data_IF_340667379938
#
_entry.id   IF_340667379938
#
_cell.length_a   1.000
_cell.length_b   1.000
_cell.length_c   1.000
_cell.angle_alpha   90.00
_cell.angle_beta   90.00
_cell.angle_gamma   90.00
#
_symmetry.space_group_name_H-M   'P 1'
#
loop_
_entity.id
_entity.type
_entity.pdbx_description
1 polymer ?
#
# COMPACT_ATOMS: atom_id res chain seq x y z
N UNK A 1 3.21 9.64 22.13
CA UNK A 1 3.38 10.12 21.21
C UNK A 1 4.67 10.73 20.68
N UNK A 2 5.96 10.34 19.65
CA UNK A 2 6.72 11.09 19.48
C UNK A 2 6.52 12.44 19.19
N UNK A 3 7.35 13.45 19.60
CA UNK A 3 6.70 14.95 19.19
C UNK A 3 8.20 15.70 18.74
N UNK A 4 8.10 16.98 18.45
CA UNK A 4 9.26 18.23 18.35
C UNK A 4 8.54 19.26 19.42
N UNK A 5 7.45 19.14 20.33
CA UNK A 5 7.26 20.13 21.14
C UNK A 5 8.49 21.11 21.75
N UNK A 6 9.76 20.08 22.53
CA UNK A 6 10.73 20.69 22.82
C UNK A 6 11.40 21.52 22.26
N UNK A 7 11.80 20.85 20.79
CA UNK A 7 12.46 21.72 20.01
C UNK A 7 12.05 22.88 19.67
N UNK A 8 10.64 22.72 19.29
CA UNK A 8 9.76 24.05 19.28
C UNK A 8 9.78 25.48 20.32
N UNK A 9 9.62 25.02 21.25
CA UNK A 9 9.83 25.20 22.66
C UNK A 9 11.38 26.18 22.99
N UNK A 10 11.78 25.48 22.53
CA UNK A 10 13.52 26.02 22.96
C UNK A 10 13.86 26.88 21.34
N UNK A 11 13.17 26.86 20.24
CA UNK A 11 13.82 27.72 19.08
C UNK A 11 12.37 29.17 19.09
N UNK A 12 11.53 29.12 19.83
CA UNK A 12 11.36 30.13 20.43
C UNK A 12 11.66 31.05 21.81
N UNK A 13 12.43 30.49 22.50
CA UNK A 13 13.10 30.83 23.63
C UNK A 13 12.26 30.73 24.56
N UNK A 14 11.39 29.98 24.91
CA UNK A 14 10.22 29.71 26.05
C UNK A 14 11.13 28.67 27.11
N UNK A 15 10.88 28.80 28.07
CA UNK A 15 10.75 27.54 29.24
C UNK A 15 9.45 27.05 29.15
N UNK A 16 9.62 25.46 29.60
CA UNK A 16 8.33 24.90 30.13
C UNK A 16 7.14 25.68 31.01
N UNK A 17 7.72 26.35 32.02
CA UNK A 17 6.88 27.46 32.76
C UNK A 17 5.77 28.36 31.20
N UNK A 18 6.92 29.06 30.71
CA UNK A 18 6.16 30.16 29.62
C UNK A 18 5.29 29.25 28.84
N UNK A 19 5.81 28.19 28.17
CA UNK A 19 4.81 27.73 27.31
C UNK A 19 3.30 27.35 28.49
N UNK A 20 3.71 26.55 29.26
CA UNK A 20 2.66 25.98 30.15
C UNK A 20 1.45 27.25 30.33
N UNK A 21 2.12 28.66 30.89
CA UNK A 21 1.28 30.17 30.77
C UNK A 21 0.17 30.12 29.32
N UNK A 22 1.18 29.85 28.42
CA UNK A 22 0.57 30.34 26.66
C UNK A 22 -0.33 29.05 26.97
N UNK A 23 -0.69 28.33 26.80
CA UNK A 23 -1.12 26.70 26.60
C UNK A 23 -2.45 27.00 27.72
N UNK A 24 -2.57 27.72 28.79
CA UNK A 24 -3.26 27.35 29.63
C UNK A 24 -3.00 25.95 30.72
N UNK A 25 -2.29 25.66 30.69
CA UNK A 25 -1.71 24.00 31.95
C UNK A 25 -0.62 24.08 32.83
N UNK A 26 -0.77 23.52 32.75
CA UNK A 26 0.57 23.27 34.54
C UNK A 26 1.32 23.26 33.50
N UNK A 27 2.93 23.47 34.28
CA UNK A 27 4.00 23.33 34.01
C UNK A 27 4.24 21.75 33.79
N UNK A 28 3.47 20.62 34.69
CA UNK A 28 3.33 19.31 34.59
C UNK A 28 3.13 18.78 33.55
N UNK A 29 2.05 19.41 32.64
CA UNK A 29 1.31 18.83 31.80
C UNK A 29 2.16 19.41 30.33
N UNK A 30 3.22 20.35 30.04
CA UNK A 30 3.93 20.80 29.52
C UNK A 30 5.34 19.10 29.15
N UNK A 31 5.64 19.48 31.02
CA UNK A 31 6.79 18.06 30.92
C UNK A 31 6.22 16.85 30.07
N UNK A 32 4.64 16.77 30.19
CA UNK A 32 4.20 15.44 30.14
C UNK A 32 4.21 15.15 28.94
N UNK A 33 3.81 16.19 28.35
CA UNK A 33 3.55 16.44 26.56
C UNK A 33 4.97 16.15 25.78
N UNK A 34 6.49 17.01 26.05
CA UNK A 34 7.75 16.94 25.78
C UNK A 34 7.88 15.37 26.05
N UNK A 35 7.99 15.08 27.01
CA UNK A 35 8.32 13.53 27.72
C UNK A 35 7.60 12.43 27.05
N UNK A 36 6.32 12.88 26.29
CA UNK A 36 5.51 12.01 25.60
C UNK A 36 4.61 10.99 26.69
N UNK A 37 4.82 11.08 28.03
CA UNK A 37 4.45 10.33 29.14
C UNK A 37 3.09 10.39 29.03
N UNK A 38 2.18 11.32 28.22
CA UNK A 38 0.83 11.17 27.97
C UNK A 38 0.44 12.16 26.84
N UNK A 39 -0.71 12.03 26.26
CA UNK A 39 -0.64 12.91 24.93
C UNK A 39 -1.50 13.97 25.05
N UNK A 40 -1.36 15.04 24.67
CA UNK A 40 -2.67 16.03 24.69
C UNK A 40 -3.98 15.41 24.05
N UNK A 41 -4.97 16.16 24.44
CA UNK A 41 -6.37 16.19 23.93
C UNK A 41 -6.26 16.40 21.82
N UNK A 42 -6.70 16.64 21.38
CA UNK A 42 -7.14 16.76 19.81
C UNK A 42 -6.94 18.06 19.99
N UNK A 43 -7.75 18.72 21.13
CA UNK A 43 -7.82 20.74 20.74
C UNK A 43 -6.77 21.53 21.25
N UNK A 44 -5.98 20.46 22.77
CA UNK A 44 -4.83 20.77 22.64
C UNK A 44 -3.58 20.31 22.03
N UNK A 45 -3.53 19.28 21.10
CA UNK A 45 -2.50 19.30 19.82
C UNK A 45 -2.90 20.47 18.50
N UNK A 46 -4.00 21.27 18.54
CA UNK A 46 -4.27 22.33 17.25
C UNK A 46 -3.82 23.58 18.47
N UNK A 47 -3.94 23.87 19.32
CA UNK A 47 -3.45 24.51 20.20
C UNK A 47 -2.17 25.43 20.43
N UNK A 48 -1.31 23.54 20.58
CA UNK A 48 0.02 24.09 20.36
C UNK A 48 0.88 24.21 18.94
N UNK A 49 -0.07 23.71 17.88
CA UNK A 49 0.25 23.76 16.42
C UNK A 49 0.34 25.47 16.37
N UNK A 50 -1.09 25.89 16.38
CA UNK A 50 -1.67 27.53 16.73
C UNK A 50 -0.60 28.18 16.91
N UNK A 51 -0.24 28.15 18.11
CA UNK A 51 0.62 28.89 18.93
C UNK A 51 2.09 29.14 18.22
N UNK A 52 2.89 28.22 17.55
CA UNK A 52 4.23 27.67 16.83
C UNK A 52 4.03 28.09 15.43
N UNK A 53 2.85 28.82 14.82
CA UNK A 53 2.51 28.91 13.49
C UNK A 53 2.93 27.56 12.63
N UNK A 54 2.63 26.47 12.98
CA UNK A 54 2.93 24.82 12.02
C UNK A 54 1.47 24.16 11.70
N UNK A 55 2.25 22.91 10.85
CA UNK A 55 0.76 22.05 10.61
C UNK A 55 1.37 21.14 12.33
N UNK A 56 0.23 20.72 11.97
CA UNK A 56 -0.28 19.73 13.98
C UNK A 56 0.86 18.50 13.54
N UNK A 57 1.06 17.82 12.35
CA UNK A 57 2.34 17.02 11.69
C UNK A 57 3.48 17.43 12.43
N UNK A 58 4.09 18.96 12.15
CA UNK A 58 5.46 19.17 12.30
C UNK A 58 5.58 19.26 13.78
N UNK A 59 4.21 19.06 14.61
CA UNK A 59 4.74 19.42 16.20
C UNK A 59 4.61 17.82 16.64
N UNK A 60 3.47 17.13 16.09
CA UNK A 60 2.95 15.86 16.67
C UNK A 60 3.54 14.54 15.20
N UNK A 61 4.75 13.90 15.71
CA UNK A 61 5.23 13.09 14.73
C UNK A 61 4.32 11.95 14.86
N UNK A 62 2.72 11.59 14.44
CA UNK A 62 2.41 10.65 14.19
C UNK A 62 3.76 9.24 13.50
N UNK A 63 4.59 8.81 14.35
CA UNK A 63 5.31 7.17 14.38
C UNK A 63 4.05 6.39 14.11
N UNK A 64 3.12 7.24 13.10
CA UNK A 64 1.73 5.53 12.48
C UNK A 64 3.34 4.61 12.18
N UNK A 65 3.32 3.76 13.05
CA UNK A 65 4.12 2.17 12.39
C UNK A 65 3.26 2.32 10.91
N UNK A 66 4.39 2.48 10.15
CA UNK A 66 3.36 2.04 8.59
C UNK A 66 1.96 2.55 8.41
N UNK A 67 1.48 3.54 8.58
CA UNK A 67 -0.03 3.66 8.04
C UNK A 67 -0.09 2.79 7.19
N UNK A 68 0.34 2.44 6.34
CA UNK A 68 0.15 1.18 5.52
C UNK A 68 -0.16 0.03 6.18
N UNK A 69 1.46 -0.78 6.73
CA UNK A 69 0.70 -1.90 8.00
C UNK A 69 0.00 -2.12 8.75
N UNK A 70 -0.68 -1.29 10.02
CA UNK A 70 -1.66 -0.82 10.58
C UNK A 70 -2.72 -1.09 10.01
N UNK A 71 -3.24 -0.44 8.55
CA UNK A 71 -4.29 -0.62 7.63
C UNK A 71 -4.35 -1.87 7.28
N UNK A 72 -3.07 -2.61 6.03
CA UNK A 72 -3.07 -3.87 5.84
C UNK A 72 -3.24 -4.95 7.33
N UNK A 73 -2.87 -4.68 8.38
CA UNK A 73 -3.13 -5.52 9.58
C UNK A 73 -4.28 -5.53 9.74
N UNK A 74 -5.00 -4.72 10.12
CA UNK A 74 -6.37 -4.73 10.29
C UNK A 74 -7.12 -4.83 9.16
N UNK A 75 -6.98 -4.74 7.96
CA UNK A 75 -7.27 -5.11 6.42
C UNK A 75 -7.09 -6.28 6.36
N UNK A 76 -5.94 -7.57 6.72
CA UNK A 76 -5.60 -9.02 6.87
C UNK A 76 -6.14 -9.37 8.34
N UNK A 77 -7.05 -9.07 9.22
CA UNK A 77 -7.76 -9.15 10.17
C UNK A 77 -9.44 -9.29 9.63
N UNK A 78 -9.55 -8.40 8.88
CA UNK A 78 -11.02 -8.79 8.34
C UNK A 78 -11.27 -9.19 6.99
N UNK A 79 -10.67 -9.03 6.36
CA UNK A 79 -10.81 -9.77 4.76
C UNK A 79 -9.48 -10.85 4.28
N UNK A 80 -10.78 -11.71 4.93
CA UNK A 80 -9.99 -13.64 4.47
C UNK A 80 -10.13 -13.09 3.12
N UNK A 81 -9.43 -14.46 2.78
CA UNK A 81 -9.36 -14.52 0.79
C UNK A 81 -11.26 -14.74 0.22
N UNK A 82 -12.28 -14.88 1.42
CA UNK A 82 -13.74 -15.00 1.14
C UNK A 82 -14.22 -14.22 -0.01
N UNK A 83 -13.66 -12.39 -0.41
CA UNK A 83 -14.25 -12.00 -0.87
C UNK A 83 -13.37 -11.83 -2.16
N UNK A 84 -12.37 -12.97 -2.88
CA UNK A 84 -12.00 -12.37 -3.87
C UNK A 84 -12.46 -13.84 -4.61
N UNK A 85 -12.81 -13.55 -6.14
CA UNK A 85 -13.31 -14.48 -6.68
C UNK A 85 -12.69 -15.97 -6.97
N UNK A 86 -12.79 -16.71 -7.59
CA UNK A 86 -11.69 -17.95 -7.91
C UNK A 86 -10.67 -17.53 -8.45
N UNK A 87 -11.05 -17.64 -9.21
CA UNK A 87 -10.04 -16.75 -10.92
C UNK A 87 -8.73 -15.27 -10.01
N UNK A 88 -9.39 -14.57 -9.29
CA UNK A 88 -8.76 -13.63 -8.54
C UNK A 88 -6.94 -14.37 -7.75
N UNK A 89 -8.11 -15.36 -6.70
CA UNK A 89 -7.10 -15.92 -6.06
C UNK A 89 -6.06 -16.68 -6.77
N UNK A 90 -6.53 -17.28 -7.89
CA UNK A 90 -5.56 -18.23 -8.71
C UNK A 90 -4.65 -17.41 -9.01
N UNK A 91 -5.06 -16.05 -9.67
CA UNK A 91 -3.54 -15.04 -10.34
C UNK A 91 -2.79 -14.91 -9.26
N UNK A 92 -3.47 -14.63 -7.56
CA UNK A 92 -2.37 -14.43 -6.69
C UNK A 92 -1.54 -15.51 -6.33
N UNK A 93 -2.24 -17.33 -6.46
CA UNK A 93 -1.55 -18.26 -6.46
C UNK A 93 -0.37 -18.12 -7.10
N UNK A 94 -0.85 -17.81 -8.40
CA UNK A 94 0.43 -17.81 -9.47
C UNK A 94 1.33 -17.01 -9.35
N UNK A 95 1.50 -15.67 -9.23
CA UNK A 95 1.81 -14.74 -8.65
C UNK A 95 2.64 -14.79 -7.54
N UNK A 96 2.53 -15.85 -6.32
CA UNK A 96 3.34 -16.06 -5.53
C UNK A 96 4.50 -17.19 -5.84
N UNK A 97 3.60 -18.22 -7.09
CA UNK A 97 4.73 -19.34 -7.45
C UNK A 97 5.66 -19.08 -8.35
N UNK A 98 5.80 -17.91 -9.11
CA UNK A 98 6.44 -16.75 -9.88
C UNK A 98 7.38 -16.02 -8.75
N UNK A 99 7.06 -15.51 -7.88
CA UNK A 99 7.92 -15.19 -6.91
C UNK A 99 9.24 -16.26 -6.16
N UNK A 100 8.55 -17.30 -5.81
CA UNK A 100 9.47 -18.35 -5.66
C UNK A 100 10.20 -18.78 -6.47
N UNK A 101 9.67 -19.07 -7.28
CA UNK A 101 10.36 -19.96 -8.99
C UNK A 101 11.40 -18.94 -9.34
N UNK A 102 11.47 -17.62 -9.41
CA UNK A 102 12.70 -16.58 -9.57
C UNK A 102 13.64 -16.79 -8.62
N UNK A 103 13.31 -17.57 -7.65
CA UNK A 103 15.06 -18.02 -6.52
C UNK A 103 15.30 -18.91 -6.71
N UNK A 104 14.87 -19.93 -7.72
CA UNK A 104 15.97 -21.28 -7.87
C UNK A 104 16.84 -21.09 -9.25
N UNK A 105 16.87 -20.04 -9.85
CA UNK A 105 17.74 -19.57 -10.79
C UNK A 105 19.19 -19.09 -10.49
N UNK A 106 19.28 -18.74 -9.16
CA UNK A 106 20.26 -18.35 -8.30
C UNK A 106 20.43 -18.55 -6.73
N UNK A 107 21.10 -19.87 -6.80
CA UNK A 107 21.50 -20.47 -5.15
C UNK A 107 22.71 -19.62 -4.44
N UNK A 108 22.16 -19.41 -3.06
CA UNK A 108 22.79 -18.89 -2.55
C UNK A 108 23.01 -17.29 -1.71
N UNK A 109 21.91 -16.54 -2.42
CA UNK A 109 21.83 -15.06 -2.09
C UNK A 109 20.62 -15.11 -1.43
N UNK A 110 20.46 -14.28 0.03
CA UNK A 110 19.65 -14.50 0.63
C UNK A 110 18.67 -12.62 0.16
N UNK A 111 17.48 -12.92 -0.99
CA UNK A 111 16.74 -12.59 -0.90
C UNK A 111 15.21 -12.34 -0.30
N UNK A 112 15.14 -11.84 0.33
CA UNK A 112 13.73 -11.37 0.57
C UNK A 112 12.47 -11.57 -0.60
N UNK A 113 12.16 -12.98 -0.67
CA UNK A 113 10.95 -13.32 -1.62
C UNK A 113 10.09 -12.85 -1.82
N UNK A 114 9.55 -11.50 -1.96
CA UNK A 114 8.44 -11.17 -2.18
C UNK A 114 7.46 -10.78 -3.20
N UNK A 115 6.38 -10.92 -3.40
CA UNK A 115 5.88 -10.76 -4.31
C UNK A 115 5.71 -9.30 -4.79
N UNK A 116 6.05 -9.18 -5.79
CA UNK A 116 6.53 -7.77 -6.56
C UNK A 116 5.54 -7.34 -7.52
N UNK A 117 5.09 -6.55 -8.12
CA UNK A 117 4.10 -5.99 -9.49
C UNK A 117 4.16 -6.77 -10.02
N UNK A 118 5.53 -7.02 -11.00
CA UNK A 118 5.64 -7.70 -12.02
C UNK A 118 5.15 -9.43 -11.62
N UNK A 119 4.85 -9.93 -10.65
CA UNK A 119 4.82 -11.43 -10.31
C UNK A 119 3.31 -11.00 -10.75
N UNK A 120 2.47 -10.33 -10.25
CA UNK A 120 1.42 -9.63 -9.88
C UNK A 120 0.49 -9.83 -11.24
N UNK A 121 1.08 -9.04 -12.47
CA UNK A 121 1.11 -9.16 -13.80
C UNK A 121 1.07 -10.01 -14.18
N UNK A 122 1.84 -11.28 -14.59
CA UNK A 122 1.99 -12.48 -14.65
C UNK A 122 1.16 -13.15 -14.36
N UNK A 123 0.38 -13.07 -13.42
CA UNK A 123 -0.76 -13.97 -12.53
C UNK A 123 -1.72 -13.42 -12.70
N UNK A 124 -2.23 -12.34 -13.24
CA UNK A 124 -3.58 -11.32 -13.75
C UNK A 124 -3.44 -12.53 -15.14
N UNK A 125 -2.30 -12.27 -15.98
CA UNK A 125 -2.18 -13.12 -17.70
C UNK A 125 -2.22 -14.51 -17.47
N UNK A 126 -1.92 -14.96 -16.39
CA UNK A 126 -2.25 -16.89 -16.63
C UNK A 126 -2.92 -17.40 -16.97
N UNK A 127 -4.18 -16.69 -16.13
CA UNK A 127 -5.77 -17.37 -16.97
C UNK A 127 -6.20 -16.27 -18.40
N UNK A 128 -6.04 -16.48 -19.54
CA UNK A 128 -6.51 -15.84 -20.74
C UNK A 128 -8.18 -15.83 -20.65
N UNK A 129 -8.87 -16.83 -19.95
CA UNK A 129 -10.57 -16.46 -19.84
C UNK A 129 -11.06 -15.47 -19.13
N UNK A 130 -9.86 -14.98 -18.28
CA UNK A 130 -10.28 -13.52 -17.30
C UNK A 130 -10.25 -11.92 -17.97
N UNK A 131 -11.09 -10.94 -17.26
CA UNK A 131 -11.13 -9.93 -17.94
C UNK A 131 -9.94 -9.41 -17.89
N UNK A 132 -9.08 -9.48 -16.58
CA UNK A 132 -7.26 -8.97 -16.92
C UNK A 132 -7.00 -9.36 -17.91
N UNK A 133 -6.80 -10.79 -18.31
CA UNK A 133 -5.50 -11.07 -19.32
C UNK A 133 -6.58 -10.55 -20.69
N UNK A 134 -8.08 -11.25 -20.85
CA UNK A 134 -7.99 -9.94 -22.28
C UNK A 134 -8.09 -8.67 -22.04
N UNK A 135 -7.83 -8.03 -21.78
CA UNK A 135 -7.49 -6.08 -21.14
C UNK A 135 -6.08 -6.14 -21.42
N UNK A 136 -5.91 -7.30 -20.90
CA UNK A 136 -4.09 -6.62 -21.20
C UNK A 136 -3.16 -7.30 -22.49
N UNK A 137 -4.02 -8.18 -22.92
CA UNK A 137 -3.97 -8.84 -24.03
C UNK A 137 -4.45 -8.14 -25.25
N UNK A 138 -5.40 -7.17 -25.13
CA UNK A 138 -5.98 -5.83 -26.17
C UNK A 138 -5.33 -5.18 -26.21
N UNK A 139 -4.25 -4.71 -25.37
CA UNK A 139 -3.35 -3.67 -25.47
C UNK A 139 -1.94 -4.07 -25.59
N UNK A 140 -1.84 -5.29 -26.30
CA UNK A 140 -0.53 -5.05 -26.83
C UNK A 140 0.32 -6.23 -25.66
N UNK A 141 -0.22 -6.74 -24.82
CA UNK A 141 0.46 -7.47 -23.86
C UNK A 141 0.40 -9.07 -24.50
N UNK A 142 1.69 -9.47 -24.38
CA UNK A 142 2.12 -10.53 -25.23
C UNK A 142 2.81 -11.37 -24.03
N UNK A 143 2.88 -12.39 -23.78
CA UNK A 143 3.12 -12.90 -22.33
C UNK A 143 3.49 -14.85 -22.62
N UNK A 144 4.21 -15.51 -23.20
CA UNK A 144 4.55 -16.76 -23.09
C UNK A 144 4.31 -17.42 -21.71
N UNK A 145 3.13 -17.29 -20.99
CA UNK A 145 3.22 -17.83 -19.72
C UNK A 145 2.69 -19.45 -19.72
N UNK A 146 3.91 -20.05 -19.31
CA UNK A 146 3.83 -21.64 -19.52
C UNK A 146 3.08 -22.09 -17.92
N UNK A 147 2.15 -22.64 -18.36
CA UNK A 147 1.40 -23.12 -17.26
C UNK A 147 1.23 -24.70 -17.15
N UNK A 148 1.49 -25.30 -16.27
CA UNK A 148 1.24 -27.26 -15.84
C UNK A 148 0.40 -26.57 -14.73
N UNK A 149 0.39 -28.62 -14.59
CA UNK A 149 -0.83 -28.79 -13.68
C UNK A 149 -0.55 -27.91 -11.57
N UNK A 150 0.95 -28.10 -11.69
CA UNK A 150 1.14 -27.41 -10.62
C UNK A 150 1.59 -25.87 -10.28
N UNK A 151 0.95 -25.10 -11.38
CA UNK A 151 1.79 -23.30 -11.58
C UNK A 151 0.87 -23.13 -10.51
N UNK A 152 -0.49 -23.73 -9.80
CA UNK A 152 -1.33 -23.01 -8.61
C UNK A 152 -1.32 -23.88 -7.56
N UNK A 153 -0.49 -24.87 -7.35
CA UNK A 153 -0.15 -25.66 -6.03
C UNK A 153 0.64 -24.63 -5.25
N UNK A 154 0.56 -24.28 -4.40
CA UNK A 154 1.40 -23.67 -3.03
C UNK A 154 2.61 -23.46 -2.73
N UNK A 155 3.65 -23.31 -3.50
CA UNK A 155 4.86 -23.40 -3.38
C UNK A 155 5.22 -22.80 -1.91
N UNK A 156 4.58 -21.49 -1.27
CA UNK A 156 4.50 -20.86 -0.58
C UNK A 156 4.12 -19.82 0.03
N UNK A 157 3.90 -19.10 0.57
CA UNK A 157 3.56 -17.60 1.03
C UNK A 157 4.20 -17.06 0.98
N UNK A 158 5.14 -16.28 -0.21
CA UNK A 158 5.94 -15.13 0.46
C UNK A 158 4.68 -14.01 0.40
N UNK A 159 5.63 -13.01 1.50
CA UNK A 159 5.20 -11.50 1.55
C UNK A 159 4.93 -11.09 0.80
N UNK A 160 3.64 -10.16 0.05
CA UNK A 160 3.70 -9.07 -0.84
C UNK A 160 4.43 -7.98 -0.36
N UNK A 161 5.53 -7.38 -1.49
CA UNK A 161 6.23 -6.08 -1.37
C UNK A 161 5.08 -5.02 -1.40
N UNK A 162 5.64 -3.90 -0.60
CA UNK A 162 4.94 -2.37 -0.33
C UNK A 162 3.96 -2.29 -1.08
N UNK A 163 4.49 -1.95 -2.58
CA UNK A 163 3.83 -1.76 -4.06
C UNK A 163 2.67 -2.65 -4.14
N UNK A 164 3.19 -4.30 -4.18
CA UNK A 164 1.99 -5.10 -4.56
C UNK A 164 1.14 -5.13 -3.65
N UNK A 165 1.04 -4.67 -1.63
CA UNK A 165 -0.13 -4.60 -1.05
C UNK A 165 -0.48 -3.46 -1.21
N UNK A 166 -0.22 -2.40 -2.00
CA UNK A 166 -0.82 -1.54 -2.30
C UNK A 166 -1.85 -1.60 -3.82
N UNK A 167 -1.09 -2.41 -4.29
CA UNK A 167 -2.30 -2.85 -5.32
C UNK A 167 -3.38 -3.13 -4.84
N UNK A 168 -3.34 -4.25 -3.99
CA UNK A 168 -4.16 -4.90 -3.02
C UNK A 168 -5.42 -3.98 -2.52
N UNK A 169 -5.06 -2.91 -1.80
CA UNK A 169 -5.62 -2.47 -1.20
C UNK A 169 -6.18 -0.94 -2.26
N UNK A 170 -5.74 -0.92 -3.28
CA UNK A 170 -6.84 -0.10 -4.34
C UNK A 170 -7.90 -0.95 -5.08
N UNK A 171 -7.67 -2.29 -5.58
CA UNK A 171 -8.09 -3.06 -5.44
C UNK A 171 -9.66 -3.37 -4.69
N UNK A 172 -9.08 -3.39 -3.52
CA UNK A 172 -10.25 -3.58 -2.57
C UNK A 172 -11.21 -2.29 -2.80
N UNK A 173 -10.19 -1.07 -2.49
CA UNK A 173 -11.06 0.37 -2.25
C UNK A 173 -12.03 0.18 -3.19
N UNK A 174 -11.74 0.39 -4.43
CA UNK A 174 -12.55 0.56 -5.74
C UNK A 174 -13.92 -0.91 -5.61
N UNK A 175 -13.70 -1.99 -5.11
CA UNK A 175 -14.79 -2.29 -4.88
C UNK A 175 -15.90 -1.99 -4.27
N UNK A 176 -15.70 -1.49 -2.96
CA UNK A 176 -16.02 -1.10 -1.97
C UNK A 176 -17.14 0.31 -2.08
N UNK A 177 -15.96 1.27 -2.95
CA UNK A 177 -16.74 2.70 -3.43
C UNK A 177 -18.01 2.24 -3.98
N UNK A 178 -17.59 1.07 -5.42
CA UNK A 178 -18.62 0.82 -6.07
C UNK A 178 -19.60 -0.44 -5.41
N UNK A 179 -19.60 -0.59 -3.94
CA UNK A 179 -20.49 -1.52 -3.69
C UNK A 179 -20.73 -2.95 -3.97
N UNK A 180 -19.89 -3.23 -4.45
CA UNK A 180 -19.43 -4.80 -5.26
C UNK A 180 -19.26 -5.63 -4.22
N UNK A 181 -19.36 -6.90 -4.28
CA UNK A 181 -19.37 -8.38 -3.26
C UNK A 181 -18.24 -8.73 -3.08
N UNK A 182 -17.24 -9.14 -4.32
CA UNK A 182 -16.02 -9.39 -4.73
C UNK A 182 -15.06 -8.68 -5.48
N UNK A 183 -13.45 -9.12 -5.23
CA UNK A 183 -12.70 -8.85 -5.85
C UNK A 183 -12.77 -9.83 -7.15
N UNK A 184 -12.63 -9.35 -8.39
CA UNK A 184 -12.06 -10.06 -9.33
C UNK A 184 -10.80 -9.43 -9.81
N UNK A 185 -10.61 -10.31 -10.76
CA UNK A 185 -9.06 -9.88 -11.66
C UNK A 185 -8.67 -8.76 -12.57
N UNK A 186 -10.19 -8.02 -12.78
CA UNK A 186 -10.41 -6.86 -13.16
C UNK A 186 -9.93 -5.66 -12.15
N UNK A 187 -9.93 -5.78 -10.74
CA UNK A 187 -9.89 -4.54 -9.36
C UNK A 187 -8.43 -5.24 -8.92
N UNK A 188 -8.04 -5.87 -9.07
CA UNK A 188 -6.60 -6.36 -9.08
C UNK A 188 -5.87 -5.67 -10.21
N UNK A 189 -6.08 -5.84 -11.72
CA UNK A 189 -5.35 -4.79 -12.55
C UNK A 189 -5.49 -3.60 -12.60
N UNK A 190 -6.65 -2.62 -12.38
CA UNK A 190 -6.90 -1.30 -11.71
C UNK A 190 -5.96 -0.97 -10.84
N UNK A 191 -5.56 -1.91 -9.42
CA UNK A 191 -4.83 -1.50 -8.86
C UNK A 191 -3.35 -1.23 -9.27
N UNK A 192 -3.29 -2.09 -9.89
CA UNK A 192 -1.95 -2.14 -10.73
C UNK A 192 -1.98 -0.67 -11.36
N UNK A 193 -3.02 -0.65 -12.36
CA UNK A 193 -2.87 0.52 -13.37
C UNK A 193 -2.31 1.85 -12.68
N UNK A 194 -3.22 2.07 -11.34
CA UNK A 194 -3.48 3.16 -10.72
C UNK A 194 -1.71 3.45 -9.77
N UNK A 195 -1.29 2.18 -9.76
CA UNK A 195 0.00 2.46 -9.00
C UNK A 195 1.14 2.42 -10.58
N UNK A 196 0.96 2.27 -11.28
CA UNK A 196 1.87 2.67 -12.54
C UNK A 196 1.35 4.26 -13.08
N UNK A 197 0.58 4.75 -12.41
CA UNK A 197 0.27 6.03 -13.01
C UNK A 197 0.85 7.25 -11.58
N UNK A 198 1.05 6.69 -10.63
CA UNK A 198 2.01 7.32 -9.50
C UNK A 198 3.56 7.96 -10.37
N UNK A 199 4.44 8.67 -8.90
CA UNK A 199 5.63 8.76 -9.79
C UNK A 199 6.51 7.87 -9.49
N UNK A 200 6.14 6.39 -8.81
CA UNK A 200 6.58 5.12 -9.07
C UNK A 200 7.35 4.93 -10.53
N UNK A 201 8.27 5.27 -10.71
CA UNK A 201 8.70 5.02 -12.25
C UNK A 201 8.71 3.20 -12.34
N UNK A 202 8.91 2.48 -11.62
CA UNK A 202 9.43 0.80 -11.96
C UNK A 202 8.28 -0.09 -12.13
N UNK A 203 6.85 0.55 -11.89
CA UNK A 203 5.52 0.15 -12.46
C UNK A 203 5.54 0.46 -13.74
N UNK A 204 5.78 1.98 -14.30
CA UNK A 204 5.45 2.45 -15.25
C UNK A 204 6.35 1.98 -16.62
N UNK A 205 7.88 1.58 -15.92
CA UNK A 205 8.65 1.21 -16.50
C UNK A 205 8.22 -0.59 -17.36
N UNK A 206 7.98 -1.30 -16.40
CA UNK A 206 7.12 -2.57 -16.28
C UNK A 206 6.38 -2.31 -17.48
N UNK A 207 4.77 -1.72 -17.48
CA UNK A 207 4.19 -1.26 -18.46
C UNK A 207 4.78 -0.89 -20.01
N UNK A 208 5.80 -0.11 -19.67
CA UNK A 208 6.70 0.45 -21.05
C UNK A 208 7.30 -1.01 -21.25
N UNK A 209 8.03 -1.64 -20.63
CA UNK A 209 9.15 -3.05 -20.91
C UNK A 209 7.54 -3.68 -21.78
N UNK A 210 6.49 -4.24 -21.64
CA UNK A 210 6.05 -4.88 -22.08
C UNK A 210 4.86 -4.73 -23.21
N UNK A 211 5.11 -3.21 -23.61
CA UNK A 211 4.68 -1.91 -24.85
C UNK A 211 3.16 -2.28 -24.64
N UNK A 212 2.53 -2.03 -22.88
CA UNK A 212 1.38 -1.76 -22.38
C UNK A 212 0.55 -0.27 -23.09
N UNK A 213 0.18 -0.23 -23.81
CA UNK A 213 -0.86 1.06 -23.75
C UNK A 213 -2.00 1.22 -22.63
N UNK A 214 -1.45 2.29 -21.37
CA UNK A 214 -1.68 2.71 -20.39
C UNK A 214 -2.48 3.36 -20.51
N UNK A 215 -2.68 4.43 -21.32
CA UNK A 215 -3.62 5.31 -21.06
C UNK A 215 -5.19 4.22 -21.66
N UNK A 216 -5.28 3.80 -23.11
CA UNK A 216 -6.01 3.17 -23.41
C UNK A 216 -6.39 1.94 -22.60
N UNK A 217 -5.65 1.22 -21.72
CA UNK A 217 -6.03 -0.23 -21.15
C UNK A 217 -6.79 0.81 -19.77
N UNK A 218 -6.43 1.92 -19.46
CA UNK A 218 -7.11 2.73 -18.19
C UNK A 218 -8.52 2.91 -18.44
N UNK A 219 -8.96 3.39 -19.94
CA UNK A 219 -9.87 4.05 -20.04
C UNK A 219 -11.06 2.81 -20.42
N UNK A 220 -10.52 1.61 -20.76
CA UNK A 220 -11.13 0.21 -21.06
C UNK A 220 -11.79 -0.28 -19.12
N UNK A 221 -10.56 -0.06 -18.26
CA UNK A 221 -10.43 -0.69 -16.90
C UNK A 221 -11.81 -0.11 -16.28
N UNK A 222 -12.02 1.81 -16.18
CA UNK A 222 -13.00 2.49 -15.95
C UNK A 222 -14.23 2.17 -16.27
N UNK A 223 -14.61 1.43 -17.33
CA UNK A 223 -16.12 1.01 -17.94
C UNK A 223 -16.21 -0.33 -17.09
N UNK A 224 -14.97 -1.04 -16.64
CA UNK A 224 -15.27 -2.58 -16.58
C UNK A 224 -15.26 -2.42 -14.76
N UNK A 225 -15.06 -1.67 -13.89
CA UNK A 225 -14.68 -1.83 -12.66
C UNK A 225 -15.76 -0.67 -11.97
#
# INVERSE_FOLDING_TARGET
MKNRLKELRQLHFLSQADLARELGVSRQAVNGFESGKFDPSLDMAFKIASLFNVAIEDVFINEAKNSMQTFVERFKKYFGFERFTAKAINAIKFARNEAMRSRSDSPGVSHSSQVEPEHLLAGLLADPTTTSARLLQANGMTMNIEINDHSFESLGNPRFSPESNLVLELALEVVQLKGKKSIGTEHLLWGLVRLAQTDNTAVSDLFQRYYIDLEALNNQLAQTV
#
